data_IF_723199710442
#
_entry.id   IF_723199710442
#
_cell.length_a   1.000
_cell.length_b   1.000
_cell.length_c   1.000
_cell.angle_alpha   90.00
_cell.angle_beta   90.00
_cell.angle_gamma   90.00
#
_symmetry.space_group_name_H-M   'P 1'
#
loop_
_entity.id
_entity.type
_entity.pdbx_description
1 polymer ?
#
# COMPACT_ATOMS: atom_id res chain seq x y z
N UNK A 1 -28.36 39.41 -43.18
CA UNK A 1 -27.42 38.35 -43.02
C UNK A 1 -26.43 38.83 -42.06
N UNK A 2 -25.54 39.56 -43.33
CA UNK A 2 -23.92 39.99 -42.68
C UNK A 2 -23.98 41.10 -41.69
N UNK A 3 -24.86 41.89 -41.44
CA UNK A 3 -24.89 42.68 -40.06
C UNK A 3 -25.05 42.25 -39.03
N UNK A 4 -26.16 41.00 -38.81
CA UNK A 4 -26.57 40.33 -37.74
C UNK A 4 -25.24 39.20 -37.50
N UNK A 5 -24.40 38.45 -38.34
CA UNK A 5 -23.45 38.30 -37.59
C UNK A 5 -22.39 38.78 -37.38
N UNK A 6 -21.82 39.80 -37.76
CA UNK A 6 -21.01 40.84 -37.51
C UNK A 6 -21.49 41.48 -35.99
N UNK A 7 -22.83 41.32 -35.54
CA UNK A 7 -23.15 41.67 -34.04
C UNK A 7 -23.04 40.64 -32.93
N UNK A 8 -23.36 39.80 -33.56
CA UNK A 8 -23.50 38.42 -32.90
C UNK A 8 -21.63 37.94 -32.39
N UNK A 9 -21.24 38.39 -33.86
CA UNK A 9 -19.45 37.98 -33.61
C UNK A 9 -19.14 39.49 -32.36
N UNK A 10 -19.27 40.07 -32.32
CA UNK A 10 -18.97 40.97 -31.45
C UNK A 10 -19.41 40.99 -30.28
N UNK A 11 -20.80 40.64 -30.04
CA UNK A 11 -21.23 40.47 -28.51
C UNK A 11 -20.56 38.96 -27.95
N UNK A 12 -20.05 38.20 -28.84
CA UNK A 12 -19.16 37.18 -28.61
C UNK A 12 -17.57 37.37 -27.62
N UNK A 13 -17.20 38.33 -28.66
CA UNK A 13 -16.23 38.89 -28.18
C UNK A 13 -16.15 39.54 -26.77
N UNK A 14 -16.80 40.50 -26.72
CA UNK A 14 -17.07 41.48 -25.52
C UNK A 14 -17.55 40.56 -24.38
N UNK A 15 -18.09 39.04 -25.05
CA UNK A 15 -18.59 38.49 -23.29
C UNK A 15 -17.48 37.68 -23.50
N UNK A 16 -16.37 36.98 -24.12
CA UNK A 16 -15.22 37.04 -23.97
C UNK A 16 -14.43 37.51 -23.06
N UNK A 17 -14.25 38.70 -23.61
CA UNK A 17 -13.12 39.68 -22.76
C UNK A 17 -13.95 40.27 -21.12
N UNK A 18 -15.25 40.21 -21.15
CA UNK A 18 -15.79 40.42 -19.95
C UNK A 18 -15.27 39.16 -18.89
N UNK A 19 -15.32 37.74 -19.64
CA UNK A 19 -15.27 36.76 -18.41
C UNK A 19 -13.88 36.56 -18.32
N UNK A 20 -12.83 37.09 -19.26
CA UNK A 20 -11.21 37.14 -18.97
C UNK A 20 -10.80 38.34 -18.13
N UNK A 21 -11.50 39.41 -17.88
CA UNK A 21 -11.56 40.26 -17.23
C UNK A 21 -12.27 40.29 -15.92
N UNK A 22 -12.93 39.52 -15.68
CA UNK A 22 -13.27 38.69 -14.29
C UNK A 22 -12.90 37.55 -13.96
N UNK A 23 -12.13 36.66 -14.59
CA UNK A 23 -11.12 35.97 -13.99
C UNK A 23 -10.01 36.58 -13.59
N UNK A 24 -9.13 37.81 -14.43
CA UNK A 24 -8.42 38.64 -14.20
C UNK A 24 -8.67 39.23 -12.71
N UNK A 25 -9.55 39.59 -12.50
CA UNK A 25 -9.89 40.29 -11.02
C UNK A 25 -10.13 39.27 -10.06
N UNK A 26 -10.85 38.27 -10.10
CA UNK A 26 -10.81 37.74 -8.83
C UNK A 26 -9.75 36.91 -8.56
N UNK A 27 -8.56 36.46 -9.70
CA UNK A 27 -7.31 36.13 -9.69
C UNK A 27 -6.47 37.28 -8.92
N UNK A 28 -6.75 38.44 -8.75
CA UNK A 28 -5.75 39.46 -8.30
C UNK A 28 -6.26 39.79 -7.02
N UNK A 29 -7.76 39.45 -6.58
CA UNK A 29 -8.23 38.95 -5.21
C UNK A 29 -7.70 38.17 -4.34
N UNK A 30 -7.28 37.02 -5.06
CA UNK A 30 -6.94 35.95 -4.27
C UNK A 30 -5.74 35.67 -4.08
N UNK A 31 -4.92 35.59 -5.30
CA UNK A 31 -3.47 35.90 -5.16
C UNK A 31 -3.01 36.07 -3.79
N UNK A 32 -2.91 37.47 -3.44
CA UNK A 32 -2.23 37.65 -2.13
C UNK A 32 -2.55 37.20 -1.29
N UNK A 33 -3.60 36.54 -1.02
CA UNK A 33 -4.57 35.15 0.25
C UNK A 33 -3.16 33.56 0.34
N UNK A 34 -2.62 33.55 -1.31
CA UNK A 34 -2.31 32.48 -1.20
C UNK A 34 -1.39 31.91 -0.31
N UNK A 35 -0.95 31.23 0.18
CA UNK A 35 -0.04 30.60 1.12
C UNK A 35 1.40 30.93 1.26
N UNK A 36 2.65 31.26 2.09
CA UNK A 36 3.95 31.72 1.45
C UNK A 36 4.69 30.17 1.21
N UNK A 37 5.05 29.84 -0.04
CA UNK A 37 5.44 28.87 -0.16
C UNK A 37 7.26 28.92 -0.52
N UNK A 38 8.17 29.69 0.37
CA UNK A 38 9.20 29.65 0.37
C UNK A 38 9.63 28.39 1.37
N UNK A 39 8.79 27.48 1.94
CA UNK A 39 9.31 25.96 2.68
C UNK A 39 9.36 24.91 1.56
N UNK A 40 8.84 24.99 0.24
CA UNK A 40 9.17 24.35 -0.71
C UNK A 40 10.78 23.93 -0.55
N UNK A 41 11.31 25.14 -0.70
CA UNK A 41 13.10 25.10 -1.37
C UNK A 41 13.28 24.56 -0.01
N UNK A 42 12.84 23.54 0.87
CA UNK A 42 13.67 23.19 2.22
C UNK A 42 12.84 22.02 2.43
N UNK A 43 12.24 21.71 1.87
CA UNK A 43 11.12 21.03 2.14
C UNK A 43 11.72 19.07 2.09
N UNK A 44 12.10 18.89 3.68
CA UNK A 44 11.92 17.78 3.81
C UNK A 44 11.15 16.79 4.32
N UNK A 45 10.73 15.46 3.27
CA UNK A 45 9.43 14.89 3.64
C UNK A 45 9.62 14.03 5.18
N UNK A 46 8.86 13.92 5.91
CA UNK A 46 8.30 13.76 7.42
C UNK A 46 9.12 12.08 7.44
N UNK A 47 9.63 11.51 8.02
CA UNK A 47 10.33 10.57 7.72
C UNK A 47 9.93 9.72 9.27
N UNK A 48 9.58 8.10 9.09
CA UNK A 48 9.40 7.72 10.32
C UNK A 48 10.51 7.22 11.70
N UNK A 49 10.33 6.80 12.45
CA UNK A 49 11.07 6.53 13.06
C UNK A 49 11.39 5.33 12.91
N UNK A 50 13.14 4.84 12.62
CA UNK A 50 13.08 3.38 12.49
C UNK A 50 14.24 3.00 13.76
N UNK A 51 13.94 1.52 13.95
CA UNK A 51 14.38 0.69 15.46
C UNK A 51 15.34 -0.31 14.74
N UNK A 52 16.54 -0.05 14.96
CA UNK A 52 17.67 -1.48 14.11
C UNK A 52 18.41 -2.66 15.86
N UNK A 53 18.50 -3.28 14.73
CA UNK A 53 19.91 -4.18 15.65
C UNK A 53 20.64 -3.49 15.99
N UNK A 54 21.76 -4.21 16.83
CA UNK A 54 23.38 -3.69 16.77
C UNK A 54 24.03 -3.35 15.49
N UNK A 55 23.26 -4.56 14.50
CA UNK A 55 24.16 -4.76 13.02
C UNK A 55 23.45 -4.38 12.31
N UNK A 56 22.24 -3.92 12.15
CA UNK A 56 21.85 -2.69 11.77
C UNK A 56 20.41 -3.37 10.83
N UNK A 57 19.96 -4.72 11.17
CA UNK A 57 18.56 -5.37 11.16
C UNK A 57 17.59 -4.81 11.36
N UNK A 58 16.53 -4.02 10.79
CA UNK A 58 15.28 -3.21 10.91
C UNK A 58 14.40 -4.18 11.61
N UNK A 59 14.02 -3.85 13.17
CA UNK A 59 13.04 -4.37 13.96
C UNK A 59 11.95 -3.96 13.65
N UNK A 60 11.57 -2.70 13.74
CA UNK A 60 10.59 -1.94 13.47
C UNK A 60 10.51 -0.16 12.74
N UNK A 61 9.53 -0.10 12.64
CA UNK A 61 9.22 1.47 11.76
C UNK A 61 7.68 1.62 12.37
N UNK A 62 8.11 3.29 12.98
CA UNK A 62 6.68 3.52 13.25
C UNK A 62 6.28 4.88 12.95
N UNK A 63 5.36 5.09 12.31
CA UNK A 63 4.79 6.43 11.33
C UNK A 63 3.83 6.37 10.94
N UNK A 64 2.81 7.49 10.69
CA UNK A 64 1.63 6.89 9.50
C UNK A 64 1.97 7.06 8.59
N UNK A 65 2.81 7.58 7.90
CA UNK A 65 3.01 7.82 6.17
C UNK A 65 4.88 6.38 6.40
N UNK A 66 4.96 6.38 5.11
CA UNK A 66 5.95 5.68 4.78
C UNK A 66 6.81 6.60 3.24
N UNK A 67 7.95 6.90 3.80
CA UNK A 67 8.34 8.36 2.57
C UNK A 67 9.87 7.41 2.49
N UNK A 68 10.46 7.52 1.60
CA UNK A 68 11.90 7.00 1.03
C UNK A 68 12.02 8.04 0.18
N UNK A 69 12.84 9.17 0.76
CA UNK A 69 13.10 10.34 -0.46
C UNK A 69 14.01 10.05 -1.25
N UNK A 70 14.31 10.51 -2.82
CA UNK A 70 14.85 10.22 -3.79
C UNK A 70 15.45 11.73 -4.32
N UNK A 71 16.77 11.71 -4.97
CA UNK A 71 16.71 13.12 -5.39
C UNK A 71 16.71 12.97 -7.36
N UNK A 72 16.38 14.11 -7.58
CA UNK A 72 15.81 13.76 -8.86
C UNK A 72 16.45 13.29 -9.49
N UNK A 73 18.30 13.34 -9.33
CA UNK A 73 19.27 13.22 -10.13
C UNK A 73 19.98 11.64 -10.21
N UNK A 74 18.83 11.18 -9.34
CA UNK A 74 18.76 9.62 -8.38
C UNK A 74 17.68 8.85 -9.14
N UNK A 75 16.67 9.19 -9.77
CA UNK A 75 15.17 9.10 -10.30
C UNK A 75 15.77 8.31 -11.68
N UNK A 76 15.40 7.47 -11.83
CA UNK A 76 15.66 6.42 -13.32
C UNK A 76 14.68 7.54 -14.39
N UNK A 77 15.43 7.66 -15.10
CA UNK A 77 14.85 8.07 -16.43
C UNK A 77 13.54 7.36 -16.86
N UNK A 78 13.52 5.98 -16.50
CA UNK A 78 12.69 5.12 -16.73
C UNK A 78 11.27 5.64 -16.17
N UNK A 79 11.12 6.08 -15.11
CA UNK A 79 10.19 6.50 -14.20
C UNK A 79 9.91 7.37 -14.53
N UNK A 80 10.71 8.56 -14.86
CA UNK A 80 10.55 9.74 -15.38
C UNK A 80 9.36 9.73 -16.14
N UNK A 81 10.39 9.01 -17.41
CA UNK A 81 9.26 9.05 -18.31
C UNK A 81 7.99 8.26 -18.42
N UNK A 82 7.52 7.34 -17.67
CA UNK A 82 6.26 6.73 -17.34
C UNK A 82 5.71 7.91 -16.50
N UNK A 83 5.98 8.81 -15.77
CA UNK A 83 5.64 9.54 -14.97
C UNK A 83 4.46 10.29 -15.97
N UNK A 84 5.64 11.46 -16.59
CA UNK A 84 5.26 12.60 -18.05
C UNK A 84 4.67 11.73 -18.92
N UNK A 85 4.76 10.95 -19.40
CA UNK A 85 3.65 10.20 -20.69
C UNK A 85 2.24 10.02 -19.84
N UNK A 86 2.09 9.81 -19.07
CA UNK A 86 0.77 9.63 -18.49
C UNK A 86 -0.19 10.91 -17.44
N UNK A 87 0.73 11.56 -16.85
CA UNK A 87 0.70 12.58 -15.59
C UNK A 87 0.37 14.39 -16.81
N UNK A 88 1.22 14.71 -17.39
CA UNK A 88 1.89 15.65 -17.71
C UNK A 88 2.97 15.37 -19.06
N UNK A 89 2.56 14.94 -19.89
CA UNK A 89 3.13 14.61 -21.22
C UNK A 89 4.37 16.57 -21.20
N UNK A 90 3.19 17.45 -21.65
CA UNK A 90 4.06 18.63 -21.85
C UNK A 90 4.50 19.55 -20.39
N UNK A 91 5.07 18.73 -19.55
CA UNK A 91 5.15 19.53 -17.74
C UNK A 91 6.38 20.35 -18.02
N UNK A 92 7.71 20.27 -19.00
CA UNK A 92 8.62 21.12 -19.03
C UNK A 92 8.29 22.78 -20.58
N UNK A 93 7.13 22.20 -20.98
CA UNK A 93 6.49 23.18 -21.79
C UNK A 93 5.86 24.43 -21.29
N UNK A 94 5.50 23.71 -20.27
CA UNK A 94 3.52 24.82 -20.24
C UNK A 94 4.45 25.67 -19.01
N UNK A 95 4.11 26.69 -18.20
CA UNK A 95 4.44 27.63 -17.09
C UNK A 95 3.46 26.99 -15.45
N UNK A 96 2.80 25.68 -15.43
CA UNK A 96 2.24 25.27 -14.48
C UNK A 96 1.00 24.65 -14.62
N UNK A 97 0.35 25.37 -16.10
CA UNK A 97 -0.85 25.23 -17.02
C UNK A 97 -0.86 25.20 -18.07
N UNK A 98 -1.10 23.44 -18.71
CA UNK A 98 -1.10 23.07 -19.98
C UNK A 98 -2.28 24.19 -20.74
N UNK A 99 -2.49 25.05 -21.19
CA UNK A 99 -3.44 25.90 -21.68
C UNK A 99 -4.01 24.58 -22.95
N UNK A 100 -3.43 24.12 -23.78
CA UNK A 100 -3.49 23.32 -25.09
C UNK A 100 -4.29 22.23 -24.60
N UNK A 101 -3.37 21.71 -23.10
CA UNK A 101 -3.79 20.61 -22.78
C UNK A 101 -5.27 20.33 -22.37
N UNK A 102 -5.73 21.51 -21.53
CA UNK A 102 -7.04 21.81 -21.01
C UNK A 102 -7.91 21.58 -22.61
N UNK A 103 -7.75 22.15 -23.23
CA UNK A 103 -8.22 22.57 -24.85
C UNK A 103 -8.81 21.21 -25.37
N UNK A 104 -7.50 20.90 -25.19
CA UNK A 104 -7.77 18.89 -25.93
C UNK A 104 -8.69 17.96 -24.94
N UNK A 105 -8.60 18.45 -23.97
CA UNK A 105 -9.10 17.55 -22.88
C UNK A 105 -10.84 17.80 -23.28
N UNK A 106 -11.06 18.95 -23.09
CA UNK A 106 -12.08 19.94 -23.52
C UNK A 106 -13.21 19.38 -24.73
N UNK A 107 -12.41 19.36 -25.85
CA UNK A 107 -12.65 18.57 -26.84
C UNK A 107 -12.73 17.14 -26.84
N UNK A 108 -12.53 16.19 -26.01
CA UNK A 108 -12.44 14.93 -25.96
C UNK A 108 -13.60 14.64 -24.94
N UNK A 109 -13.80 15.49 -23.87
CA UNK A 109 -15.02 15.21 -22.89
C UNK A 109 -15.94 15.29 -23.83
N UNK A 110 -16.08 16.54 -24.47
CA UNK A 110 -17.41 16.86 -25.38
C UNK A 110 -17.96 15.48 -26.07
N UNK A 111 -16.94 14.98 -27.29
CA UNK A 111 -16.99 14.06 -27.92
C UNK A 111 -17.39 12.83 -27.83
N UNK A 112 -17.62 12.55 -26.07
CA UNK A 112 -17.38 11.42 -25.97
C UNK A 112 -16.85 10.36 -25.66
N UNK A 113 -15.31 10.82 -26.42
CA UNK A 113 -14.31 10.04 -26.66
C UNK A 113 -13.76 9.17 -25.77
N UNK A 114 -13.44 10.20 -24.52
CA UNK A 114 -12.66 9.87 -23.12
C UNK A 114 -12.51 10.60 -22.56
N UNK A 115 -12.17 10.22 -20.66
CA UNK A 115 -12.41 11.21 -19.99
C UNK A 115 -11.07 11.52 -19.47
N UNK A 116 -10.33 12.48 -20.42
CA UNK A 116 -8.96 12.99 -20.10
C UNK A 116 -8.89 14.03 -18.89
N UNK A 117 -8.15 13.70 -18.07
CA UNK A 117 -7.64 15.03 -16.55
C UNK A 117 -7.14 16.06 -17.62
N UNK A 118 -7.21 17.32 -17.03
CA UNK A 118 -6.24 18.55 -17.56
C UNK A 118 -5.73 19.26 -16.38
N UNK A 119 -4.83 18.24 -15.24
CA UNK A 119 -4.26 18.89 -14.39
C UNK A 119 -3.17 18.61 -14.98
N UNK A 120 -1.98 19.37 -14.33
CA UNK A 120 -0.89 19.48 -14.85
C UNK A 120 0.22 18.97 -13.09
N UNK A 121 1.02 18.07 -13.64
CA UNK A 121 2.43 17.85 -12.26
C UNK A 121 2.19 19.12 -11.08
N UNK A 122 2.53 20.38 -11.84
CA UNK A 122 2.85 21.77 -10.74
C UNK A 122 1.39 21.92 -10.36
N UNK A 123 0.09 21.66 -10.40
CA UNK A 123 -0.88 21.90 -9.81
C UNK A 123 -1.58 20.22 -9.21
N UNK A 124 -1.11 19.37 -9.31
CA UNK A 124 -0.85 18.12 -8.55
C UNK A 124 -0.20 18.49 -6.71
N UNK A 125 1.54 19.13 -7.04
CA UNK A 125 2.11 19.57 -6.35
C UNK A 125 1.31 20.78 -5.16
N UNK A 126 0.83 21.71 -6.06
CA UNK A 126 -0.10 22.43 -5.21
C UNK A 126 -0.80 21.91 -4.67
N UNK A 127 -1.89 21.11 -5.24
CA UNK A 127 -2.70 20.40 -4.04
C UNK A 127 -2.32 19.88 -3.02
N UNK A 128 -0.79 19.15 -3.01
CA UNK A 128 -1.16 18.02 -2.27
C UNK A 128 0.21 18.99 -0.85
N UNK A 129 0.33 19.70 -1.30
CA UNK A 129 1.22 20.63 -0.08
C UNK A 129 0.08 21.57 0.53
N UNK A 130 -0.90 22.34 -0.18
CA UNK A 130 -1.55 23.67 0.39
C UNK A 130 -2.84 23.73 0.57
N UNK A 131 -3.93 22.62 -0.10
CA UNK A 131 -5.03 22.32 -0.66
C UNK A 131 -5.87 20.75 0.28
N UNK A 132 -6.92 20.90 0.56
CA UNK A 132 -7.93 20.06 0.94
C UNK A 132 -8.25 19.34 0.22
N UNK A 133 -8.41 18.23 0.58
CA UNK A 133 -9.28 17.24 -0.60
C UNK A 133 -10.78 17.30 -0.65
N UNK A 134 -11.16 18.52 -0.31
CA UNK A 134 -12.59 18.86 -0.74
C UNK A 134 -12.79 19.61 -2.45
N UNK A 135 -13.58 18.87 -2.96
CA UNK A 135 -13.42 18.93 -4.71
C UNK A 135 -14.76 20.79 -4.68
N UNK A 136 -14.49 21.94 -4.56
CA UNK A 136 -14.57 22.80 -5.00
C UNK A 136 -14.19 23.47 -6.10
N UNK A 137 -14.32 24.47 -6.55
CA UNK A 137 -14.29 25.42 -7.68
C UNK A 137 -13.19 26.31 -7.13
N UNK A 138 -13.39 26.85 -5.54
CA UNK A 138 -12.64 28.22 -5.11
C UNK A 138 -11.25 27.03 -5.12
N UNK A 139 -11.41 25.86 -4.55
CA UNK A 139 -9.86 24.63 -4.27
C UNK A 139 -9.24 24.66 -5.62
N UNK A 140 -9.51 24.69 -6.76
CA UNK A 140 -9.42 24.98 -8.38
C UNK A 140 -8.79 25.83 -8.71
N UNK A 141 -9.82 27.10 -8.44
CA UNK A 141 -8.61 28.72 -8.32
C UNK A 141 -7.71 28.51 -8.20
N UNK A 142 -7.44 28.31 -6.57
CA UNK A 142 -6.70 28.17 -5.73
C UNK A 142 -5.13 27.22 -6.32
N UNK A 143 -5.76 26.26 -6.68
CA UNK A 143 -4.90 24.83 -7.48
C UNK A 143 -3.81 25.55 -8.57
N UNK A 144 -4.91 26.55 -9.36
CA UNK A 144 -3.83 27.18 -10.73
C UNK A 144 -3.30 28.57 -10.28
N UNK A 145 -3.44 29.31 -9.38
CA UNK A 145 -2.88 29.94 -9.18
C UNK A 145 -1.98 29.86 -8.23
N UNK A 146 -1.68 29.17 -7.39
CA UNK A 146 -0.55 28.62 -6.44
C UNK A 146 0.13 27.58 -7.65
N UNK A 147 -0.13 26.66 -8.67
CA UNK A 147 1.21 26.45 -9.52
C UNK A 147 1.31 27.63 -10.19
N UNK A 148 1.51 28.38 -11.25
CA UNK A 148 1.93 29.57 -11.28
C UNK A 148 2.72 30.44 -10.11
N UNK A 149 2.75 30.76 -8.81
CA UNK A 149 3.49 30.93 -8.01
C UNK A 149 4.73 29.93 -7.92
N UNK A 150 4.32 28.56 -8.05
CA UNK A 150 5.26 27.41 -7.66
C UNK A 150 6.11 27.61 -8.61
N UNK A 151 5.63 27.58 -10.20
CA UNK A 151 6.99 27.75 -11.28
C UNK A 151 7.57 29.25 -11.27
N UNK A 152 6.95 30.41 -10.81
CA UNK A 152 7.84 31.23 -10.53
C UNK A 152 9.05 31.32 -9.31
N UNK A 153 8.74 30.17 -8.68
CA UNK A 153 9.66 30.01 -7.37
C UNK A 153 11.05 29.14 -8.07
N UNK A 154 10.64 27.57 -8.22
CA UNK A 154 10.99 26.55 -8.76
C UNK A 154 11.57 26.16 -10.06
N UNK A 155 12.49 25.87 -10.01
CA UNK A 155 12.77 24.57 -11.53
C UNK A 155 11.61 23.77 -11.46
N UNK A 156 11.64 23.21 -13.04
CA UNK A 156 10.75 22.30 -13.32
C UNK A 156 11.55 21.17 -13.03
N UNK A 157 12.81 20.74 -12.55
CA UNK A 157 13.16 19.72 -11.68
C UNK A 157 12.91 19.74 -10.57
N UNK A 158 13.31 20.39 -9.68
CA UNK A 158 12.73 20.67 -7.96
C UNK A 158 10.72 20.44 -8.43
N UNK A 159 10.02 20.59 -8.71
CA UNK A 159 9.02 20.52 -9.02
C UNK A 159 8.50 19.26 -9.10
N UNK A 160 9.75 18.58 -9.71
CA UNK A 160 9.18 17.40 -10.44
C UNK A 160 9.62 16.32 -8.96
N UNK A 161 11.03 16.73 -8.66
CA UNK A 161 11.30 16.22 -7.52
C UNK A 161 10.07 16.30 -6.37
N UNK A 162 9.56 17.13 -6.14
CA UNK A 162 8.72 17.36 -4.86
C UNK A 162 7.11 16.65 -5.34
N UNK A 163 7.11 16.00 -6.36
CA UNK A 163 6.05 15.55 -6.71
C UNK A 163 6.57 14.10 -6.73
N UNK A 164 7.31 13.19 -7.07
CA UNK A 164 7.72 12.53 -7.07
C UNK A 164 7.88 11.49 -5.60
N UNK A 165 8.30 12.80 -4.38
CA UNK A 165 8.71 12.51 -2.71
C UNK A 165 7.42 12.54 -2.61
N UNK A 166 6.42 13.20 -2.73
CA UNK A 166 5.02 13.36 -2.07
C UNK A 166 3.91 13.03 -2.55
N UNK A 167 3.96 12.56 -3.53
CA UNK A 167 2.17 11.70 -4.17
C UNK A 167 2.19 10.08 -3.79
N UNK A 168 0.61 10.72 -2.99
CA UNK A 168 0.75 9.21 -2.46
C UNK A 168 0.18 8.07 -3.54
N UNK A 169 0.70 7.32 -3.13
CA UNK A 169 0.65 5.56 -3.83
C UNK A 169 -0.30 4.84 -3.40
N UNK A 170 -0.61 4.77 -2.08
CA UNK A 170 -1.60 3.96 -1.66
C UNK A 170 -0.60 2.62 -0.49
N UNK A 171 -1.01 2.29 0.49
CA UNK A 171 -1.13 1.34 1.51
C UNK A 171 0.28 2.32 2.31
N UNK A 172 -0.44 3.60 2.37
CA UNK A 172 0.34 4.29 2.95
C UNK A 172 2.06 5.16 2.60
N UNK A 173 2.01 4.89 1.23
CA UNK A 173 3.65 4.90 0.59
C UNK A 173 3.07 6.25 0.22
N UNK A 174 3.84 7.34 0.39
CA UNK A 174 3.75 8.61 0.06
C UNK A 174 5.49 8.76 -0.93
N UNK A 175 5.68 9.06 -2.23
CA UNK A 175 6.29 8.92 -3.19
C UNK A 175 6.46 7.72 -3.57
N UNK A 176 7.62 7.70 -4.91
CA UNK A 176 7.56 6.51 -5.59
C UNK A 176 8.54 5.19 -5.10
N UNK A 177 9.59 6.32 -4.58
CA UNK A 177 10.72 5.01 -3.92
C UNK A 177 9.91 4.70 -2.86
N UNK A 178 9.32 4.73 -1.66
CA UNK A 178 8.66 4.40 -1.06
C UNK A 178 7.94 2.97 -1.21
N UNK A 179 6.80 3.37 -2.46
CA UNK A 179 6.23 2.60 -3.18
C UNK A 179 6.62 1.05 -3.90
N UNK A 180 7.61 1.69 -4.49
CA UNK A 180 8.62 0.49 -5.23
C UNK A 180 9.04 -0.55 -4.13
N UNK A 181 9.25 0.48 -3.03
CA UNK A 181 9.26 -0.92 -1.74
C UNK A 181 8.70 -1.57 -1.02
N UNK A 182 7.65 -1.12 -1.05
CA UNK A 182 6.06 -1.62 -0.81
C UNK A 182 5.36 -2.55 -1.41
N UNK A 183 5.44 -2.37 -2.71
CA UNK A 183 4.67 -3.27 -3.82
C UNK A 183 5.96 -4.05 -4.13
N UNK A 184 7.16 -4.29 -4.36
CA UNK A 184 7.81 -4.84 -4.83
C UNK A 184 9.45 -5.03 -4.15
N UNK A 185 9.30 -4.52 -3.20
CA UNK A 185 10.65 -4.69 -1.96
C UNK A 185 12.06 -4.29 -2.67
N UNK A 186 11.66 -3.37 -3.85
CA UNK A 186 12.54 -2.71 -4.80
C UNK A 186 13.03 -1.33 -4.65
N UNK A 187 14.60 -1.27 -4.97
CA UNK A 187 14.69 0.07 -4.86
C UNK A 187 14.15 0.70 -6.46
N UNK A 188 14.07 2.13 -7.04
CA UNK A 188 13.63 2.40 -8.15
C UNK A 188 14.88 1.99 -9.51
N UNK A 189 15.72 2.27 -9.26
CA UNK A 189 16.42 1.76 -10.39
C UNK A 189 16.52 0.26 -10.46
N UNK A 190 16.11 -0.94 -9.96
CA UNK A 190 15.44 -1.97 -10.01
C UNK A 190 14.32 -2.41 -10.47
N UNK A 191 13.86 -1.55 -10.65
CA UNK A 191 12.09 -1.84 -11.28
C UNK A 191 12.18 -2.20 -13.03
N UNK A 192 11.64 -3.36 -13.24
CA UNK A 192 11.36 -3.31 -14.65
C UNK A 192 10.53 -2.41 -15.29
N UNK A 193 9.95 -2.44 -16.56
CA UNK A 193 9.53 -1.44 -17.33
C UNK A 193 8.06 -1.64 -16.76
N UNK A 194 7.34 -2.82 -16.52
CA UNK A 194 5.82 -3.12 -16.08
C UNK A 194 5.62 -2.78 -14.77
N UNK A 195 6.70 -2.88 -13.87
CA UNK A 195 6.91 -2.21 -12.25
C UNK A 195 6.67 -0.68 -12.13
N UNK A 196 7.29 -0.18 -12.99
CA UNK A 196 7.72 1.17 -13.45
C UNK A 196 6.30 1.63 -13.78
N UNK A 197 5.96 1.20 -15.02
CA UNK A 197 4.05 1.99 -15.42
C UNK A 197 3.08 1.72 -14.50
N UNK A 198 3.44 0.51 -13.37
CA UNK A 198 2.40 0.48 -12.71
C UNK A 198 2.30 1.72 -11.89
N UNK A 199 3.35 1.72 -11.28
CA UNK A 199 3.93 2.58 -10.14
C UNK A 199 3.12 4.47 -10.77
N UNK A 200 3.73 4.46 -12.00
CA UNK A 200 3.02 5.96 -12.85
C UNK A 200 1.88 5.86 -13.02
N UNK A 201 1.24 4.55 -12.48
CA UNK A 201 -0.77 4.91 -13.26
C UNK A 201 -1.09 5.06 -12.06
N UNK A 202 -0.58 4.85 -10.59
CA UNK A 202 -1.53 4.57 -9.59
C UNK A 202 -1.70 6.02 -8.77
N UNK A 203 -0.65 7.66 -9.22
CA UNK A 203 -1.65 8.76 -8.36
C UNK A 203 -3.04 9.20 -9.27
N UNK A 204 -3.87 9.30 -10.45
CA UNK A 204 -4.96 8.84 -11.13
C UNK A 204 -6.15 8.59 -9.42
N UNK A 205 -5.87 6.87 -9.01
CA UNK A 205 -6.75 6.88 -8.10
C UNK A 205 -5.97 5.89 -7.08
N UNK A 206 -5.33 6.05 -6.40
CA UNK A 206 -4.66 4.92 -5.63
C UNK A 206 -4.83 3.52 -4.77
N UNK A 207 -6.02 4.11 -4.24
CA UNK A 207 -7.06 3.08 -4.14
C UNK A 207 -7.93 1.88 -4.64
N UNK A 208 -8.23 2.85 -5.71
CA UNK A 208 -8.64 2.11 -6.87
C UNK A 208 -7.84 1.04 -7.76
N UNK A 209 -6.92 1.73 -7.97
CA UNK A 209 -5.90 0.91 -8.85
C UNK A 209 -4.86 0.08 -8.09
N UNK A 210 -4.95 -0.45 -6.23
CA UNK A 210 -4.13 -0.82 -5.67
C UNK A 210 -3.94 -2.48 -6.55
N UNK A 211 -2.60 -2.51 -6.66
CA UNK A 211 -2.50 -3.68 -7.00
C UNK A 211 -2.86 -5.07 -6.50
N UNK A 212 -2.36 -5.20 -5.09
CA UNK A 212 -2.57 -6.15 -3.90
C UNK A 212 -4.50 -5.92 -3.57
N UNK A 213 -4.75 -5.24 -4.08
CA UNK A 213 -6.76 -5.52 -3.76
C UNK A 213 -7.20 -5.76 -4.96
N UNK A 214 -7.24 -5.12 -5.79
CA UNK A 214 -7.67 -5.16 -7.53
C UNK A 214 -6.68 -4.82 -8.62
N UNK A 215 -5.82 -5.89 -8.58
CA UNK A 215 -4.93 -6.24 -9.41
C UNK A 215 -5.21 -6.41 -11.11
N UNK A 216 -6.31 -6.68 -11.26
CA UNK A 216 -6.96 -6.69 -12.64
C UNK A 216 -7.25 -4.94 -13.09
N UNK A 217 -7.90 -4.30 -12.23
CA UNK A 217 -7.64 -3.01 -12.42
C UNK A 217 -6.47 -2.27 -12.67
N UNK A 218 -5.42 -2.76 -11.75
CA UNK A 218 -4.15 -2.18 -11.85
C UNK A 218 -3.07 -2.42 -12.86
N UNK A 219 -3.45 -4.18 -13.01
CA UNK A 219 -3.15 -4.38 -14.37
C UNK A 219 -3.49 -3.30 -15.86
N UNK A 220 -4.79 -3.03 -15.58
CA UNK A 220 -5.61 -2.63 -17.19
C UNK A 220 -4.69 -1.03 -17.03
N UNK A 221 -4.69 -0.24 -15.72
CA UNK A 221 -3.75 1.22 -15.59
C UNK A 221 -2.26 1.06 -15.77
N UNK A 222 -1.68 -0.03 -15.80
CA UNK A 222 -0.66 -0.30 -16.23
C UNK A 222 -0.82 0.00 -18.06
N UNK A 223 -1.38 -0.76 -18.36
CA UNK A 223 -1.18 -0.66 -19.53
C UNK A 223 -1.81 0.24 -20.09
N UNK A 224 -2.45 1.44 -19.64
CA UNK A 224 -2.84 2.57 -19.95
C UNK A 224 -1.45 3.30 -20.39
N UNK A 225 -0.41 3.18 -19.33
CA UNK A 225 0.59 3.71 -18.95
C UNK A 225 1.27 3.85 -19.96
N UNK A 226 1.55 2.41 -20.39
CA UNK A 226 2.80 1.34 -21.42
C UNK A 226 2.20 2.01 -22.91
N UNK A 227 0.49 1.87 -23.06
CA UNK A 227 0.65 2.64 -24.61
C UNK A 227 0.51 3.90 -24.76
N UNK A 228 0.92 5.03 -23.35
CA UNK A 228 0.92 5.91 -23.53
C UNK A 228 2.45 6.55 -23.32
N UNK A 229 3.36 5.91 -22.75
CA UNK A 229 4.74 6.01 -23.68
C UNK A 229 4.66 5.26 -24.85
N UNK A 230 4.30 4.21 -25.37
CA UNK A 230 4.80 3.92 -26.73
C UNK A 230 4.26 4.73 -27.87
N UNK A 231 2.92 5.78 -27.17
CA UNK A 231 2.35 6.58 -28.34
C UNK A 231 3.41 7.86 -28.48
N UNK A 232 3.61 8.03 -27.11
CA UNK A 232 4.85 9.40 -27.14
C UNK A 232 6.12 9.16 -27.56
N UNK A 233 6.29 7.81 -27.98
CA UNK A 233 8.40 7.38 -28.63
C UNK A 233 9.00 6.97 -27.13
N UNK A 234 8.59 6.92 -25.52
CA UNK A 234 9.43 6.65 -24.81
C UNK A 234 9.61 5.40 -24.88
N UNK A 235 9.12 4.46 -25.37
CA UNK A 235 9.64 2.93 -25.54
C UNK A 235 9.01 2.12 -26.92
N UNK A 236 9.80 1.61 -27.34
CA UNK A 236 9.41 1.15 -28.29
C UNK A 236 9.02 -0.06 -28.69
N UNK A 237 7.94 -0.59 -29.60
CA UNK A 237 7.27 -1.98 -29.68
C UNK A 237 7.80 -3.03 -28.87
N UNK A 238 8.97 -3.52 -29.53
CA UNK A 238 9.62 -4.52 -28.69
C UNK A 238 9.89 -4.66 -27.39
N UNK A 239 9.96 -3.33 -26.50
CA UNK A 239 9.82 -3.38 -25.09
C UNK A 239 8.53 -3.23 -24.39
N UNK A 240 7.65 -2.72 -25.13
CA UNK A 240 6.01 -2.64 -24.73
C UNK A 240 5.52 -3.93 -24.94
N UNK A 241 5.74 -5.32 -25.55
CA UNK A 241 5.53 -6.32 -25.45
C UNK A 241 6.10 -7.24 -24.70
N UNK A 242 7.32 -7.06 -24.65
CA UNK A 242 7.60 -7.43 -23.43
C UNK A 242 7.42 -7.43 -21.70
N UNK A 243 6.98 -5.99 -21.61
CA UNK A 243 6.44 -5.63 -20.50
C UNK A 243 5.02 -5.91 -20.07
N UNK A 244 4.33 -6.53 -21.15
CA UNK A 244 2.79 -6.64 -21.13
C UNK A 244 3.07 -8.21 -20.65
N UNK A 245 4.38 -9.35 -21.26
CA UNK A 245 4.29 -10.38 -20.67
C UNK A 245 4.92 -10.49 -19.00
N UNK A 246 5.64 -9.80 -18.98
CA UNK A 246 5.75 -9.33 -17.73
C UNK A 246 4.67 -9.83 -16.66
N UNK A 247 4.71 -10.63 -15.42
CA UNK A 247 4.02 -10.76 -14.60
C UNK A 247 4.47 -10.20 -13.68
N UNK A 248 3.45 -9.48 -12.93
CA UNK A 248 3.17 -8.83 -11.29
C UNK A 248 3.93 -9.57 -10.37
N UNK A 249 5.39 -8.85 -10.24
CA UNK A 249 5.86 -9.77 -8.70
C UNK A 249 5.67 -8.82 -7.76
N UNK A 250 4.39 -8.71 -7.34
CA UNK A 250 4.29 -8.36 -5.94
C UNK A 250 4.63 -9.15 -4.69
N UNK A 251 5.07 -8.38 -3.85
CA UNK A 251 5.57 -8.46 -2.40
C UNK A 251 4.68 -9.42 -1.73
N UNK A 252 4.66 -10.45 -1.20
CA UNK A 252 3.34 -10.85 -0.57
C UNK A 252 3.62 -10.82 1.03
N UNK A 253 4.35 -9.72 1.48
CA UNK A 253 4.19 -9.72 2.90
C UNK A 253 4.82 -8.21 2.95
N UNK A 254 3.70 -7.20 3.78
CA UNK A 254 4.62 -6.34 4.18
C UNK A 254 5.63 -6.24 5.55
N UNK A 255 6.17 -6.84 5.49
CA UNK A 255 7.11 -6.74 6.90
C UNK A 255 8.57 -6.53 6.38
N UNK A 256 8.64 -4.96 6.45
CA UNK A 256 9.79 -4.53 6.62
C UNK A 256 10.92 -4.74 7.73
N UNK A 257 10.28 -5.17 9.01
CA UNK A 257 11.19 -5.78 9.39
C UNK A 257 11.84 -7.12 9.77
N UNK A 258 13.13 -7.27 9.54
CA UNK A 258 14.01 -8.14 9.43
C UNK A 258 14.42 -9.04 10.71
N UNK A 259 14.08 -8.40 11.74
CA UNK A 259 13.91 -9.28 12.90
C UNK A 259 12.57 -9.02 14.04
N UNK A 260 12.22 -9.83 14.81
CA UNK A 260 10.83 -9.89 15.05
C UNK A 260 11.50 -10.26 16.95
N UNK A 261 11.50 -8.72 17.05
CA UNK A 261 11.53 -7.80 18.51
C UNK A 261 10.95 -6.82 19.25
N UNK A 262 9.49 -7.24 18.74
CA UNK A 262 8.39 -6.34 18.48
C UNK A 262 8.43 -5.46 20.39
N UNK A 263 8.82 -6.35 21.38
CA UNK A 263 8.42 -5.41 22.55
C UNK A 263 9.73 -4.62 22.58
N UNK A 264 10.35 -4.81 22.45
CA UNK A 264 12.03 -4.28 22.57
C UNK A 264 11.41 -3.09 21.47
N UNK A 265 11.11 -2.73 20.57
CA UNK A 265 10.55 -1.58 19.65
C UNK A 265 9.61 -0.49 20.25
N UNK A 266 8.59 -1.13 21.03
CA UNK A 266 7.72 -0.57 21.83
C UNK A 266 8.32 -0.12 23.02
N UNK A 267 9.34 -0.69 23.68
CA UNK A 267 9.53 -0.06 24.89
C UNK A 267 10.60 1.12 24.17
N UNK A 268 11.70 1.15 22.87
CA UNK A 268 12.56 1.58 22.65
C UNK A 268 10.96 3.50 22.28
N UNK A 269 10.47 3.05 21.57
CA UNK A 269 9.47 4.00 21.18
C UNK A 269 8.51 5.09 22.23
N UNK A 270 8.20 3.84 23.44
CA UNK A 270 7.55 4.79 24.48
C UNK A 270 8.87 5.67 25.54
N UNK A 271 9.94 5.33 25.63
CA UNK A 271 10.91 6.22 25.99
C UNK A 271 11.10 7.14 25.44
N UNK A 272 11.43 6.95 23.71
CA UNK A 272 11.47 8.09 22.97
C UNK A 272 10.35 9.15 23.10
N UNK A 273 9.00 8.19 22.98
CA UNK A 273 7.89 9.50 23.19
C UNK A 273 8.04 9.81 23.78
N UNK A 274 8.43 9.98 25.90
CA UNK A 274 8.02 10.30 26.61
C UNK A 274 9.23 11.75 26.64
N UNK A 275 10.15 11.80 26.16
CA UNK A 275 11.53 12.35 25.86
C UNK A 275 11.02 13.82 24.40
N UNK A 276 10.56 12.99 23.37
CA UNK A 276 10.43 14.05 22.51
C UNK A 276 8.85 14.14 21.79
N UNK A 277 7.60 13.51 22.24
CA UNK A 277 6.65 13.39 21.73
C UNK A 277 6.17 12.99 20.47
N UNK A 278 5.14 13.86 20.07
CA UNK A 278 4.91 13.25 18.63
C UNK A 278 5.90 13.05 17.44
N UNK A 279 6.89 14.20 17.81
CA UNK A 279 8.11 14.51 17.08
C UNK A 279 8.62 13.53 16.36
N UNK A 280 9.17 12.05 17.47
CA UNK A 280 9.64 10.76 17.26
C UNK A 280 8.94 10.71 15.70
N UNK A 281 7.68 10.34 15.33
CA UNK A 281 6.97 10.13 13.91
C UNK A 281 7.10 10.40 12.94
N UNK A 282 8.07 11.62 13.07
CA UNK A 282 8.52 12.70 11.83
C UNK A 282 9.50 13.05 11.76
N UNK A 283 10.37 12.80 12.46
CA UNK A 283 12.13 13.26 12.25
C UNK A 283 12.85 12.59 11.76
N UNK A 284 12.37 11.62 11.47
CA UNK A 284 13.53 10.36 10.74
C UNK A 284 14.28 9.83 11.92
N UNK A 285 14.08 9.81 12.76
CA UNK A 285 14.86 8.96 13.96
C UNK A 285 15.31 7.68 13.93
N UNK A 286 16.87 6.84 13.49
CA UNK A 286 17.03 6.25 13.86
C UNK A 286 17.79 5.51 14.81
N UNK A 287 17.08 4.57 15.61
CA UNK A 287 18.17 4.22 16.95
C UNK A 287 18.07 2.20 16.80
N UNK A 288 19.58 2.58 17.27
CA UNK A 288 20.12 1.23 17.26
C UNK A 288 20.05 0.89 18.54
N UNK A 289 19.85 -0.52 18.46
CA UNK A 289 19.73 -1.38 19.88
C UNK A 289 20.55 -2.26 20.04
N UNK A 290 21.08 -2.27 21.50
CA UNK A 290 21.81 -3.09 22.09
C UNK A 290 21.64 -4.75 21.68
N UNK A 291 20.22 -5.50 20.96
CA UNK A 291 20.06 -6.60 20.77
C UNK A 291 20.52 -6.69 19.51
N UNK A 292 21.48 -8.18 19.52
CA UNK A 292 21.93 -8.81 18.69
C UNK A 292 20.88 -10.16 17.67
N UNK A 293 21.19 -9.51 16.53
CA UNK A 293 20.21 -10.45 14.98
C UNK A 293 20.20 -11.85 15.87
N UNK A 294 21.07 -12.22 15.76
CA UNK A 294 21.44 -14.57 16.03
C UNK A 294 20.96 -14.32 17.20
N UNK A 295 21.29 -13.82 18.27
CA UNK A 295 20.82 -14.03 20.57
C UNK A 295 19.23 -13.75 19.83
N UNK A 296 18.51 -12.71 19.17
CA UNK A 296 17.07 -12.56 19.21
C UNK A 296 16.37 -13.48 18.76
N UNK A 297 17.15 -14.18 17.77
CA UNK A 297 16.36 -15.28 16.80
C UNK A 297 16.54 -16.48 17.60
N UNK A 298 17.42 -16.90 18.21
CA UNK A 298 17.60 -17.64 19.76
C UNK A 298 16.69 -17.84 20.94
N UNK A 299 16.15 -16.70 21.16
CA UNK A 299 15.64 -16.18 22.14
C UNK A 299 14.38 -16.86 21.81
N UNK A 300 14.19 -15.77 20.78
CA UNK A 300 12.52 -16.44 20.41
C UNK A 300 12.23 -18.07 19.90
N UNK A 301 13.57 -18.75 19.51
CA UNK A 301 13.15 -20.37 19.30
C UNK A 301 13.11 -20.78 20.45
N UNK A 302 13.69 -20.36 21.40
CA UNK A 302 13.87 -21.12 22.62
C UNK A 302 12.49 -20.77 23.72
N UNK A 303 12.05 -19.45 23.64
CA UNK A 303 10.81 -19.15 24.33
C UNK A 303 9.50 -19.73 23.55
N UNK A 304 9.43 -20.36 22.47
CA UNK A 304 8.67 -20.90 21.35
C UNK A 304 8.42 -22.51 21.85
N UNK A 305 9.64 -22.81 21.65
CA UNK A 305 9.95 -24.49 22.48
C UNK A 305 9.62 -24.99 23.68
N UNK A 306 10.26 -23.58 24.74
CA UNK A 306 9.52 -23.76 26.23
C UNK A 306 8.35 -23.75 26.25
N UNK A 307 7.41 -22.43 25.72
CA UNK A 307 5.94 -22.65 25.85
C UNK A 307 5.24 -24.56 25.35
N UNK A 308 5.56 -24.80 23.98
CA UNK A 308 5.57 -25.81 23.70
C UNK A 308 5.59 -27.15 24.57
N UNK A 309 6.98 -26.84 25.20
CA UNK A 309 6.93 -28.74 26.11
C UNK A 309 6.05 -27.97 27.77
N UNK A 310 5.77 -26.76 28.05
CA UNK A 310 5.44 -26.48 29.27
C UNK A 310 4.09 -26.98 28.69
N UNK A 311 3.48 -26.76 27.67
CA UNK A 311 2.19 -27.76 27.28
C UNK A 311 1.78 -28.52 27.16
N UNK A 312 3.04 -29.06 27.02
CA UNK A 312 2.78 -30.96 26.85
C UNK A 312 3.06 -31.21 28.09
N UNK A 313 3.26 -31.04 29.24
CA UNK A 313 2.85 -31.42 30.58
C UNK A 313 2.05 -30.60 31.45
N UNK A 314 0.89 -30.21 30.63
CA UNK A 314 -0.26 -29.23 31.36
C UNK A 314 -1.36 -29.49 30.58
N UNK A 315 -2.30 -29.71 31.22
CA UNK A 315 -4.42 -29.91 30.68
C UNK A 315 -4.10 -29.39 29.33
N UNK A 316 -4.75 -29.71 28.99
CA UNK A 316 -5.14 -29.21 27.35
C UNK A 316 -6.37 -28.01 27.40
N UNK A 317 -6.33 -26.93 26.99
CA UNK A 317 -7.04 -25.38 27.07
C UNK A 317 -8.17 -25.81 26.17
N UNK A 318 -9.45 -25.46 26.39
CA UNK A 318 -10.45 -25.72 24.98
C UNK A 318 -10.14 -24.83 24.23
N UNK A 319 -11.33 -25.46 22.87
CA UNK A 319 -10.41 -24.83 21.33
C UNK A 319 -10.97 -23.21 21.64
N UNK A 320 -10.32 -22.65 21.02
CA UNK A 320 -10.63 -21.48 20.02
C UNK A 320 -11.85 -21.13 20.04
N UNK A 321 -12.32 -21.78 19.23
CA UNK A 321 -13.64 -21.90 18.33
C UNK A 321 -14.09 -23.34 18.29
N UNK A 322 -15.38 -23.26 17.73
CA UNK A 322 -16.09 -24.27 17.26
C UNK A 322 -17.28 -23.80 16.37
N UNK A 323 -16.81 -24.58 15.02
CA UNK A 323 -17.65 -24.69 13.79
C UNK A 323 -18.44 -25.69 13.32
N UNK A 324 -19.87 -25.82 13.56
CA UNK A 324 -20.80 -26.48 13.45
C UNK A 324 -20.85 -26.93 12.17
N UNK A 325 -20.51 -28.54 11.86
CA UNK A 325 -21.28 -29.18 10.21
C UNK A 325 -22.45 -28.84 9.94
N UNK A 326 -23.28 -27.84 9.72
CA UNK A 326 -24.40 -28.03 9.38
C UNK A 326 -24.69 -28.45 7.58
N UNK A 327 -25.10 -29.67 7.02
CA UNK A 327 -25.21 -30.27 6.08
C UNK A 327 -26.28 -29.25 5.10
N UNK A 328 -27.05 -28.46 5.51
CA UNK A 328 -27.69 -27.36 4.62
C UNK A 328 -26.72 -26.08 3.95
N UNK A 329 -26.13 -25.66 5.24
CA UNK A 329 -25.48 -24.66 4.74
C UNK A 329 -23.55 -24.68 3.71
N UNK A 330 -23.51 -25.71 3.67
CA UNK A 330 -22.63 -26.30 2.65
C UNK A 330 -23.07 -26.63 1.03
N UNK A 331 -24.36 -26.71 0.89
CA UNK A 331 -24.98 -27.22 -0.45
C UNK A 331 -25.04 -25.00 -1.02
N UNK A 332 -25.60 -24.06 -0.22
CA UNK A 332 -25.33 -22.67 -1.02
C UNK A 332 -24.49 -22.09 -0.56
N UNK A 333 -23.06 -22.62 -0.04
CA UNK A 333 -22.10 -21.70 0.46
C UNK A 333 -21.12 -22.45 -0.94
N UNK A 334 -21.15 -22.85 -1.63
CA UNK A 334 -19.62 -23.51 -2.59
C UNK A 334 -18.92 -24.45 -2.13
N UNK A 335 -19.84 -25.36 -1.01
CA UNK A 335 -19.28 -26.59 0.06
C UNK A 335 -18.46 -26.38 0.86
N UNK A 336 -18.29 -27.39 1.72
CA UNK A 336 -17.71 -27.73 3.03
C UNK A 336 -16.61 -26.60 3.33
N UNK A 337 -15.58 -26.87 2.73
CA UNK A 337 -14.36 -26.49 2.53
C UNK A 337 -14.03 -24.83 2.34
N UNK A 338 -15.12 -24.61 1.38
CA UNK A 338 -15.22 -22.68 1.25
C UNK A 338 -15.60 -22.56 2.42
N UNK A 339 -16.84 -22.67 3.28
CA UNK A 339 -16.95 -22.81 4.35
C UNK A 339 -16.71 -22.05 5.27
N UNK A 340 -16.02 -23.21 5.29
CA UNK A 340 -14.81 -23.35 6.80
C UNK A 340 -13.56 -22.51 6.88
N UNK A 341 -13.42 -22.25 5.62
CA UNK A 341 -12.15 -21.20 5.13
C UNK A 341 -12.49 -19.98 4.95
N UNK A 342 -13.79 -19.94 5.55
CA UNK A 342 -14.69 -18.14 5.01
C UNK A 342 -14.15 -17.81 6.69
N UNK A 343 -14.69 -19.11 7.96
CA UNK A 343 -14.91 -18.76 9.08
C UNK A 343 -13.60 -18.91 9.80
N UNK A 344 -12.69 -19.54 9.37
CA UNK A 344 -11.30 -19.50 9.75
C UNK A 344 -10.65 -18.05 9.41
N UNK A 345 -10.66 -17.21 8.14
CA UNK A 345 -10.20 -16.14 7.70
C UNK A 345 -10.11 -15.20 9.07
N UNK A 346 -11.37 -15.01 9.71
CA UNK A 346 -11.30 -14.02 10.85
C UNK A 346 -10.69 -14.06 12.02
N UNK A 347 -10.11 -15.60 12.18
CA UNK A 347 -8.70 -16.19 13.39
C UNK A 347 -7.38 -15.91 13.21
N UNK A 348 -6.93 -14.80 13.71
CA UNK A 348 -5.90 -14.65 13.76
C UNK A 348 -4.80 -15.71 13.46
N UNK A 349 -3.42 -15.82 12.78
CA UNK A 349 -2.27 -16.23 12.73
C UNK A 349 -1.37 -15.67 13.26
N UNK A 350 -0.73 -16.10 14.61
CA UNK A 350 0.09 -16.17 15.64
C UNK A 350 1.59 -16.34 15.20
N UNK A 351 2.34 -15.88 14.57
CA UNK A 351 3.63 -16.65 14.33
C UNK A 351 3.42 -17.76 13.55
N UNK A 352 4.19 -18.75 13.44
CA UNK A 352 3.84 -19.98 13.07
C UNK A 352 2.52 -21.20 13.66
N UNK A 353 2.23 -20.55 14.53
CA UNK A 353 0.83 -21.00 15.17
C UNK A 353 -0.19 -20.81 13.99
N UNK A 354 -0.75 -22.03 13.26
CA UNK A 354 -1.86 -21.25 12.03
C UNK A 354 -2.85 -22.52 12.58
N UNK A 355 -4.20 -21.39 12.94
CA UNK A 355 -5.60 -22.12 13.12
C UNK A 355 -6.32 -23.21 11.86
N UNK A 356 -6.51 -23.72 12.37
CA UNK A 356 -7.21 -25.33 11.94
C UNK A 356 -8.53 -25.73 12.11
N UNK A 357 -9.30 -26.07 11.45
CA UNK A 357 -10.80 -26.90 11.78
C UNK A 357 -10.36 -27.91 11.97
N UNK A 358 -10.57 -29.06 12.88
CA UNK A 358 -10.65 -30.66 12.98
C UNK A 358 -11.76 -30.77 12.31
N UNK A 359 -11.29 -31.86 11.40
CA UNK A 359 -12.50 -32.21 10.10
C UNK A 359 -13.00 -33.93 10.74
N UNK A 360 -12.00 -34.52 11.07
CA UNK A 360 -11.97 -35.97 11.99
C UNK A 360 -11.14 -36.29 13.29
N UNK A 361 -11.41 -36.87 14.01
CA UNK A 361 -11.25 -37.18 14.75
C UNK A 361 -11.30 -38.64 15.34
N UNK A 362 -9.34 -39.50 15.13
CA UNK A 362 -9.38 -40.71 15.87
C UNK A 362 -8.19 -40.59 16.90
N UNK A 363 -8.40 -41.15 17.54
CA UNK A 363 -7.22 -41.81 18.69
C UNK A 363 -6.26 -41.49 18.16
N UNK A 364 -5.31 -41.80 16.91
CA UNK A 364 -3.97 -41.91 16.64
C UNK A 364 -3.88 -40.93 15.47
N UNK A 365 -4.84 -40.70 14.74
CA UNK A 365 -5.27 -39.64 14.02
C UNK A 365 -6.14 -38.21 13.65
N UNK A 366 -5.84 -37.36 13.54
CA UNK A 366 -7.05 -36.34 12.99
C UNK A 366 -6.64 -35.20 12.03
N UNK A 367 -7.43 -35.27 11.14
CA UNK A 367 -7.45 -34.75 9.69
C UNK A 367 -8.03 -33.44 10.33
N UNK A 368 -7.35 -32.33 9.51
CA UNK A 368 -7.31 -31.08 9.47
C UNK A 368 -7.39 -29.89 8.09
N UNK A 369 -8.46 -28.91 8.23
CA UNK A 369 -8.43 -28.12 7.17
C UNK A 369 -7.64 -26.67 7.90
N UNK A 370 -6.60 -26.22 7.42
CA UNK A 370 -5.88 -25.13 7.68
C UNK A 370 -6.60 -23.53 7.12
N UNK A 371 -6.26 -22.78 8.03
CA UNK A 371 -6.68 -21.51 7.39
C UNK A 371 -6.26 -21.17 6.24
N UNK A 372 -4.66 -21.56 5.77
CA UNK A 372 -4.55 -21.44 4.43
C UNK A 372 -4.81 -21.93 3.15
N UNK A 373 -5.61 -23.05 3.26
CA UNK A 373 -6.43 -23.94 2.41
C UNK A 373 -6.02 -25.17 2.30
N UNK A 374 -4.84 -25.45 3.47
CA UNK A 374 -4.28 -27.21 3.57
C UNK A 374 -5.23 -27.65 4.27
N UNK A 375 -5.09 -29.03 3.53
CA UNK A 375 -5.30 -30.18 4.45
C UNK A 375 -4.61 -31.03 5.13
N UNK A 376 -4.34 -31.31 5.54
CA UNK A 376 -3.33 -32.24 6.58
C UNK A 376 -3.70 -33.20 7.60
N UNK A 377 -2.69 -34.46 7.62
CA UNK A 377 -3.44 -35.20 8.66
C UNK A 377 -2.30 -34.91 10.38
N UNK A 378 -2.43 -35.33 11.22
CA UNK A 378 -1.68 -35.51 12.16
C UNK A 378 -0.94 -36.17 12.96
N UNK A 379 -0.41 -37.17 13.24
CA UNK A 379 -0.15 -38.28 13.67
C UNK A 379 0.62 -38.13 14.92
N UNK A 380 0.29 -39.69 15.73
CA UNK A 380 1.28 -39.71 17.13
C UNK A 380 2.10 -38.59 17.70
N UNK A 381 3.26 -38.49 17.61
CA UNK A 381 3.76 -37.39 17.92
C UNK A 381 3.58 -35.65 17.88
N UNK A 382 3.01 -35.50 17.12
CA UNK A 382 1.79 -34.50 16.64
C UNK A 382 1.00 -34.23 17.34
N UNK A 383 0.32 -35.34 18.09
CA UNK A 383 -0.88 -35.48 18.51
C UNK A 383 -0.21 -35.62 20.58
N UNK A 384 0.84 -35.62 20.77
CA UNK A 384 1.22 -35.68 22.14
C UNK A 384 0.42 -34.78 23.39
N UNK A 385 0.23 -33.48 22.77
CA UNK A 385 -0.46 -32.52 23.72
C UNK A 385 -2.54 -32.94 23.65
N UNK A 386 -2.75 -33.78 22.50
CA UNK A 386 -4.36 -34.61 23.22
C UNK A 386 -4.11 -35.42 22.99
N UNK A 387 -3.41 -36.46 23.51
CA UNK A 387 -3.51 -38.09 23.77
C UNK A 387 -4.55 -37.99 24.84
N UNK A 388 -4.31 -37.17 25.76
CA UNK A 388 -5.38 -37.62 27.14
C UNK A 388 -6.97 -36.94 27.01
N UNK A 389 -6.86 -36.23 26.10
CA UNK A 389 -8.36 -36.29 25.17
C UNK A 389 -8.83 -37.05 24.22
N UNK A 390 -8.01 -37.15 23.60
CA UNK A 390 -8.31 -38.59 22.19
C UNK A 390 -8.84 -39.89 22.93
N UNK A 391 -7.96 -40.40 24.51
CA UNK A 391 -8.01 -41.78 24.55
C UNK A 391 -9.28 -41.49 26.25
N UNK A 392 -10.15 -40.60 25.95
CA UNK A 392 -11.93 -40.49 26.50
C UNK A 392 -12.60 -41.46 26.01
N UNK A 393 -13.21 -42.05 26.63
CA UNK A 393 -14.42 -43.09 25.87
C UNK A 393 -15.43 -42.59 25.37
N UNK A 394 -15.93 -41.53 26.72
CA UNK A 394 -17.29 -40.83 26.77
C UNK A 394 -17.25 -39.39 25.73
N UNK A 395 -17.76 -39.30 24.78
CA UNK A 395 -17.45 -37.99 23.36
C UNK A 395 -18.29 -37.18 24.57
N UNK A 396 -19.11 -37.29 25.48
CA UNK A 396 -19.37 -35.99 26.35
C UNK A 396 -18.34 -35.64 27.21
N UNK A 397 -17.03 -36.10 27.47
CA UNK A 397 -16.31 -35.40 28.63
C UNK A 397 -14.88 -34.76 27.18
N UNK A 398 -15.01 -35.33 25.95
CA UNK A 398 -13.75 -34.85 25.26
C UNK A 398 -14.21 -33.30 25.27
N UNK A 399 -12.82 -32.32 25.61
CA UNK A 399 -13.06 -31.26 25.13
C UNK A 399 -12.79 -30.80 23.69
N UNK A 400 -11.99 -31.82 22.47
CA UNK A 400 -12.01 -31.52 20.81
C UNK A 400 -13.27 -32.25 20.52
N UNK A 401 -13.83 -31.83 19.46
CA UNK A 401 -14.69 -32.91 18.75
C UNK A 401 -14.37 -32.52 17.10
N UNK A 402 -15.11 -33.10 16.21
CA UNK A 402 -15.30 -32.61 14.82
C UNK A 402 -15.65 -31.12 14.27
N UNK A 403 -14.75 -30.10 13.89
CA UNK A 403 -15.71 -28.86 14.25
C UNK A 403 -14.89 -27.87 15.15
N UNK A 404 -14.20 -28.08 16.29
CA UNK A 404 -13.14 -27.30 17.19
C UNK A 404 -12.16 -26.82 16.25
N UNK A 405 -11.79 -25.96 16.41
CA UNK A 405 -10.13 -24.48 16.21
C UNK A 405 -9.59 -24.51 17.08
N UNK A 406 -8.39 -25.16 16.64
CA UNK A 406 -7.06 -25.09 17.50
C UNK A 406 -5.67 -25.09 16.64
N UNK A 407 -4.94 -24.74 16.85
CA UNK A 407 -3.30 -24.65 16.36
C UNK A 407 -2.59 -25.41 15.87
N UNK A 408 -1.94 -24.96 14.58
CA UNK A 408 -0.87 -26.58 14.33
C UNK A 408 0.61 -25.87 14.22
N UNK A 409 1.53 -26.16 14.24
CA UNK A 409 2.61 -25.43 13.91
C UNK A 409 3.48 -26.83 13.02
N UNK A 410 4.15 -26.09 12.52
CA UNK A 410 4.92 -27.47 11.09
C UNK A 410 6.35 -27.57 12.00
N UNK A 411 6.96 -28.64 12.80
CA UNK A 411 8.04 -29.19 12.73
C UNK A 411 8.85 -30.09 11.83
N UNK A 412 10.39 -28.91 10.80
CA UNK A 412 10.66 -30.09 9.90
C UNK A 412 9.61 -31.29 8.84
N UNK A 413 9.33 -32.16 9.35
CA UNK A 413 8.99 -33.07 8.52
C UNK A 413 7.48 -33.56 9.18
N UNK A 414 6.98 -33.21 9.98
CA UNK A 414 5.95 -33.41 11.09
C UNK A 414 4.75 -31.96 11.34
N UNK A 415 3.58 -32.23 11.40
CA UNK A 415 2.72 -31.27 11.94
C UNK A 415 2.65 -31.49 13.88
N UNK A 416 2.64 -30.26 14.45
CA UNK A 416 2.02 -30.47 15.96
C UNK A 416 0.69 -30.10 16.10
N UNK A 417 -0.31 -30.72 16.75
CA UNK A 417 -1.31 -29.96 17.16
C UNK A 417 -1.66 -29.00 18.66
N UNK A 418 -1.53 -28.11 18.82
CA UNK A 418 -1.65 -26.83 20.12
C UNK A 418 -2.55 -26.37 20.31
N UNK A 419 -2.23 -25.29 21.25
CA UNK A 419 -3.41 -24.08 21.67
C UNK A 419 -2.65 -22.94 21.54
N UNK A 420 -3.08 -21.86 21.81
CA UNK A 420 -2.44 -20.85 22.29
C UNK A 420 -1.84 -20.97 23.39
N UNK A 421 -0.72 -20.67 24.24
CA UNK A 421 -0.91 -20.49 26.28
C UNK A 421 -1.72 -19.37 26.21
N UNK A 422 -2.47 -19.47 27.12
CA UNK A 422 -2.46 -18.50 28.35
C UNK A 422 -1.79 -17.86 29.04
N UNK A 423 -1.29 -17.23 28.60
CA UNK A 423 -0.09 -16.21 29.13
C UNK A 423 0.06 -14.80 29.03
#
# INVERSE_FOLDING_TARGET
>A
MYSALKNYLILAILGGFSILAMIFFVSALIYPTLPNISHLEKYYPKQPLQIFSKEGALIAEFGEERRDFIAISETPQQMINAILSIEDRRFFEHPGIDIIGIARAALKNITGKSHEGASTITMQVARNFFLTSEKTFKRKINEILLAIKIERTLSKEEILELYINQIYLGQRSFGFAAAANTYYGKNLDQLNLGETALLAGLPKAPSRYNPLLRPKLAINRQQDVLNSMLRHGYIDKPSYILALEDSLSLKEKFTKSELKANYVAEMVRKTLFEEFGDKIYTSGLKVYTTIKKKNQIVANRAVKNGIINYMARHDLAPPEDFIEFKTKEFKEKGGRDKFLLKKLKVIPTYNDFIPGVILDLQPLRIDVLLKNGKKISVYNRGLKLLKKDLELENEGEKLLKPGSVIRFVKKRNYWIATQLPKV
#
